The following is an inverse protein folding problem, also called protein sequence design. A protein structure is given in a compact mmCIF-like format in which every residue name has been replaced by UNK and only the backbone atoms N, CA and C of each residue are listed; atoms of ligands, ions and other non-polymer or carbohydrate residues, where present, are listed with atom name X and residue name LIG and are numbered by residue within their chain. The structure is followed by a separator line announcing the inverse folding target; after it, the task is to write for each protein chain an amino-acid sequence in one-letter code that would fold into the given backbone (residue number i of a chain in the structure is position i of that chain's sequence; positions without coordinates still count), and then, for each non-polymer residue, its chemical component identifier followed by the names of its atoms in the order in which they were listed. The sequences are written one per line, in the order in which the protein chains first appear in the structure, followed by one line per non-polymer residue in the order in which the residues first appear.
data_IF_965454324726
#
_entry.id   IF_965454324726
#
_cell.length_a   1.000
_cell.length_b   1.000
_cell.length_c   1.000
_cell.angle_alpha   90.00
_cell.angle_beta   90.00
_cell.angle_gamma   90.00
#
_symmetry.space_group_name_H-M   'P 1'
#
loop_
_entity.id
_entity.type
_entity.pdbx_description
1 polymer ?
#
# COMPACT_ATOMS: atom_id res chain seq x y z
N UNK A 1 20.21 4.96 11.67
CA UNK A 1 19.53 4.33 11.88
C UNK A 1 18.33 4.64 10.90
N UNK A 2 17.96 2.65 10.03
CA UNK A 2 16.66 3.09 8.36
C UNK A 2 15.50 3.35 9.63
N UNK A 3 14.85 4.24 9.06
CA UNK A 3 13.95 5.56 9.81
C UNK A 3 12.73 4.32 9.48
N UNK A 4 11.83 4.16 10.76
CA UNK A 4 10.59 3.56 10.27
C UNK A 4 9.81 4.06 9.83
N UNK A 5 8.32 3.72 8.44
CA UNK A 5 7.57 4.15 8.10
C UNK A 5 6.47 4.34 8.91
N UNK A 6 5.88 6.12 8.87
CA UNK A 6 4.74 5.83 10.10
C UNK A 6 3.15 4.95 9.26
N UNK A 7 2.35 5.18 9.81
CA UNK A 7 0.77 4.32 9.22
C UNK A 7 0.42 5.58 8.18
N UNK A 8 0.58 6.81 8.32
CA UNK A 8 0.32 7.81 7.24
C UNK A 8 1.17 7.82 6.07
N UNK A 9 2.42 7.59 6.59
CA UNK A 9 3.53 7.36 4.86
C UNK A 9 2.98 5.81 4.62
N UNK A 10 2.98 5.14 5.36
CA UNK A 10 2.83 3.65 4.53
C UNK A 10 0.80 3.62 3.79
N UNK A 11 0.26 4.16 4.58
CA UNK A 11 -1.03 4.25 4.08
C UNK A 11 -1.20 4.98 2.47
N UNK A 12 -0.17 6.30 2.31
CA UNK A 12 -0.08 6.75 0.77
C UNK A 12 0.41 6.14 -0.04
N UNK A 13 2.01 5.23 0.64
CA UNK A 13 2.38 4.39 -0.26
C UNK A 13 1.35 3.15 -0.98
N UNK A 14 0.88 2.83 -0.20
CA UNK A 14 -0.22 1.27 -0.47
C UNK A 14 -1.00 2.08 -1.26
N UNK A 15 -1.47 3.22 -1.35
CA UNK A 15 -2.72 3.63 -2.66
C UNK A 15 -1.80 3.99 -3.43
N UNK A 16 -0.88 4.63 -3.80
CA UNK A 16 0.02 4.79 -5.03
C UNK A 16 -0.15 3.75 -5.54
N UNK A 17 0.31 2.02 -4.59
CA UNK A 17 0.69 1.12 -5.67
C UNK A 17 0.06 0.17 -6.36
N UNK A 18 -1.24 0.85 -6.43
CA UNK A 18 -1.99 0.16 -7.72
C UNK A 18 -2.98 0.54 -8.48
N UNK A 19 -1.86 1.78 -8.85
CA UNK A 19 -2.44 2.76 -10.09
C UNK A 19 -2.80 1.94 -11.24
N UNK A 20 -3.72 1.65 -12.29
CA UNK A 20 -4.74 2.89 -12.11
C UNK A 20 -5.92 2.42 -11.24
N UNK A 21 -5.61 1.42 -10.60
CA UNK A 21 -7.11 1.35 -9.94
C UNK A 21 -7.23 2.46 -8.17
N UNK A 22 -8.26 2.09 -8.20
CA UNK A 22 -8.35 3.08 -6.74
C UNK A 22 -8.22 2.15 -6.21
N UNK A 23 -7.14 2.25 -4.99
CA UNK A 23 -7.00 2.16 -3.88
C UNK A 23 -7.58 2.79 -2.54
N UNK A 24 -7.60 2.36 -1.22
CA UNK A 24 -8.35 3.16 -0.50
C UNK A 24 -7.30 2.74 0.82
N UNK A 25 -6.73 3.42 1.17
CA UNK A 25 -5.71 2.72 2.47
C UNK A 25 -6.11 3.80 3.85
N UNK A 26 -6.55 2.80 4.84
CA UNK A 26 -6.52 3.37 6.14
C UNK A 26 -5.66 3.08 7.29
N UNK A 27 -5.38 4.30 8.39
CA UNK A 27 -5.03 3.36 9.54
C UNK A 27 -5.74 3.56 10.63
N UNK A 28 -6.11 2.63 11.42
CA UNK A 28 -6.61 2.20 12.39
C UNK A 28 -5.98 1.15 13.83
N UNK A 29 -6.62 1.33 15.10
CA UNK A 29 -6.15 0.88 15.94
C UNK A 29 -5.31 1.52 16.74
N UNK A 30 -5.31 3.07 16.84
CA UNK A 30 -4.02 4.19 17.15
C UNK A 30 -3.09 3.81 16.58
N UNK A 31 -2.94 3.86 14.84
CA UNK A 31 -2.03 3.61 14.05
C UNK A 31 -1.07 2.61 14.34
N UNK A 32 -1.72 1.59 14.50
CA UNK A 32 -0.96 -0.29 14.64
C UNK A 32 -1.34 -0.81 13.32
N UNK A 33 -2.35 -0.55 13.01
CA UNK A 33 -2.89 -1.07 11.58
C UNK A 33 -3.18 -0.77 11.08
N UNK A 34 -2.93 -1.03 9.63
CA UNK A 34 -3.84 -0.64 7.97
C UNK A 34 -4.71 -1.55 7.73
N UNK A 35 -5.43 -0.99 7.26
CA UNK A 35 -6.62 -1.57 6.21
C UNK A 35 -6.87 -0.61 5.01
N UNK A 36 -6.30 -2.13 3.64
CA UNK A 36 -7.02 -1.15 2.64
C UNK A 36 -8.03 -1.95 1.63
N UNK A 37 -8.50 -1.77 0.77
CA UNK A 37 -9.33 -1.84 -0.41
C UNK A 37 -8.83 -1.19 -1.58
N UNK A 38 -8.64 -2.20 -2.71
CA UNK A 38 -8.93 -1.92 -4.06
C UNK A 38 -10.22 -1.93 -4.56
N UNK A 39 -10.88 -1.41 -6.01
CA UNK A 39 -11.50 -1.76 -6.20
C UNK A 39 -11.36 -1.88 -7.58
N UNK A 40 -12.11 -2.47 -8.54
CA UNK A 40 -12.14 -2.27 -9.95
C UNK A 40 -12.03 -1.26 -10.70
N UNK A 41 -12.16 -1.02 -12.37
CA UNK A 41 -12.81 0.22 -13.14
C UNK A 41 -14.19 0.68 -12.97
N UNK A 42 -14.67 -0.40 -12.37
CA UNK A 42 -16.59 0.00 -12.25
C UNK A 42 -17.08 0.05 -10.76
N UNK A 43 -15.51 0.49 -9.76
CA UNK A 43 -16.12 0.79 -8.38
C UNK A 43 -16.16 -0.69 -7.58
N UNK A 44 -16.36 -1.68 -8.01
CA UNK A 44 -16.47 -2.70 -7.39
C UNK A 44 -15.20 -3.30 -6.56
N UNK A 45 -15.60 -3.59 -4.87
CA UNK A 45 -14.39 -3.67 -4.21
C UNK A 45 -13.86 -5.22 -4.70
N UNK A 46 -12.71 -5.79 -5.07
CA UNK A 46 -11.91 -6.76 -5.87
C UNK A 46 -11.31 -7.38 -4.71
N UNK A 47 -10.50 -6.69 -3.61
CA UNK A 47 -9.76 -7.05 -3.17
C UNK A 47 -9.67 -6.37 -1.79
N UNK A 48 -9.30 -7.04 -0.30
CA UNK A 48 -9.96 -5.88 1.28
C UNK A 48 -8.83 -6.64 1.62
N UNK A 49 -7.55 -6.20 2.27
CA UNK A 49 -6.87 -6.07 3.39
C UNK A 49 -7.33 -5.98 4.73
N UNK A 50 -7.76 -6.76 5.54
CA UNK A 50 -8.27 -6.45 6.94
C UNK A 50 -7.01 -5.49 8.10
N UNK A 51 -5.98 -6.49 8.12
CA UNK A 51 -4.76 -5.74 9.22
C UNK A 51 -3.89 -6.24 8.55
N UNK A 52 -3.33 -4.96 7.97
CA UNK A 52 -1.81 -5.07 7.64
C UNK A 52 -0.95 -4.79 9.71
N UNK A 53 0.02 -5.25 9.47
CA UNK A 53 -0.09 -4.68 11.23
C UNK A 53 1.49 -4.25 11.32
N UNK A 54 1.81 -2.90 12.22
CA UNK A 54 3.01 -2.19 11.99
C UNK A 54 3.91 -2.48 12.35
N UNK A 55 4.15 -4.25 12.99
CA UNK A 55 5.93 -4.20 12.32
C UNK A 55 5.69 -4.58 10.74
N UNK A 56 5.19 -5.26 10.21
CA UNK A 56 4.64 -5.03 8.44
C UNK A 56 5.01 -3.91 7.65
N UNK A 57 4.00 -2.93 8.44
CA UNK A 57 4.09 -1.68 7.74
C UNK A 57 5.31 -0.34 7.65
N UNK A 58 5.68 -0.60 9.28
CA UNK A 58 7.40 0.11 9.62
C UNK A 58 8.44 -0.20 8.52
N UNK A 59 8.52 -1.59 8.69
CA UNK A 59 9.57 -2.00 7.70
C UNK A 59 9.60 -1.38 6.03
N UNK A 60 10.43 -0.89 5.29
CA UNK A 60 9.94 -0.18 4.15
C UNK A 60 9.76 -2.04 3.22
N UNK A 61 10.82 -2.79 3.35
CA UNK A 61 11.02 -3.80 2.70
C UNK A 61 9.87 -4.97 3.09
N UNK A 62 9.47 -5.20 3.99
CA UNK A 62 8.36 -5.87 4.30
C UNK A 62 7.03 -5.26 3.84
N UNK A 63 7.11 -4.16 3.70
CA UNK A 63 5.61 -3.09 2.81
C UNK A 63 5.88 -3.69 1.61
N UNK A 64 6.56 -3.11 1.25
CA UNK A 64 7.17 -3.56 -0.57
C UNK A 64 6.95 -5.12 -0.66
N UNK A 65 7.26 -5.90 0.22
CA UNK A 65 6.90 -7.59 0.04
C UNK A 65 5.91 -7.56 -0.27
N UNK A 66 4.96 -7.35 0.93
CA UNK A 66 3.35 -7.45 0.97
C UNK A 66 2.45 -7.33 -0.41
N UNK A 67 3.25 -5.42 -0.83
CA UNK A 67 2.73 -4.56 -1.58
C UNK A 67 2.81 -5.50 -2.99
N UNK A 68 3.93 -6.53 -3.42
CA UNK A 68 4.14 -7.17 -4.64
C UNK A 68 3.18 -8.17 -4.49
N UNK A 69 3.19 -8.93 -3.29
CA UNK A 69 2.33 -10.10 -3.56
C UNK A 69 0.75 -10.01 -3.67
N UNK A 70 0.43 -8.89 -3.09
CA UNK A 70 -0.93 -8.06 -3.67
C UNK A 70 -1.14 -7.83 -4.79
N UNK A 71 -0.34 -7.47 -5.22
CA UNK A 71 -0.19 -6.27 -6.57
C UNK A 71 -0.18 -8.00 -7.77
N UNK A 72 0.55 -9.29 -7.41
CA UNK A 72 0.90 -10.33 -7.98
C UNK A 72 -0.53 -11.08 -7.65
N UNK A 73 -1.41 -11.09 -7.07
CA UNK A 73 -2.88 -11.59 -6.99
C UNK A 73 -3.43 -10.79 -7.91
N UNK A 74 -3.46 -9.45 -7.99
CA UNK A 74 -4.58 -8.57 -8.89
C UNK A 74 -4.31 -8.67 -10.53
N UNK A 75 -3.01 -9.31 -10.85
CA UNK A 75 -2.45 -9.60 -12.02
C UNK A 75 -3.13 -10.82 -12.51
N UNK A 76 -2.95 -11.64 -11.40
CA UNK A 76 -3.82 -13.29 -11.61
C UNK A 76 -5.29 -12.99 -12.08
N UNK A 77 -6.11 -11.86 -11.88
CA UNK A 77 -7.24 -11.08 -12.22
C UNK A 77 -7.74 -11.26 -13.43
N UNK A 78 -6.29 -11.02 -14.27
CA UNK A 78 -6.32 -10.21 -15.43
C UNK A 78 -5.79 -8.57 -15.69
N UNK A 79 -5.79 -8.21 -14.68
CA UNK A 79 -5.73 -6.54 -14.46
C UNK A 79 -4.27 -6.19 -14.41
N UNK A 80 -4.26 -5.08 -15.54
CA UNK A 80 -2.70 -4.84 -15.60
C UNK A 80 -2.60 -3.95 -14.71
N UNK A 81 -1.66 -3.78 -13.39
CA UNK A 81 -1.15 -2.62 -12.85
C UNK A 81 0.17 -2.24 -13.63
N UNK A 82 0.04 -0.71 -13.61
CA UNK A 82 1.07 0.03 -13.95
C UNK A 82 2.53 -0.29 -13.12
N UNK A 83 3.89 0.10 -13.49
CA UNK A 83 5.06 -0.50 -12.48
C UNK A 83 5.17 0.26 -11.76
N UNK A 84 5.79 -0.14 -10.87
CA UNK A 84 5.34 0.62 -8.94
C UNK A 84 6.81 -0.26 -8.28
N UNK A 85 7.79 0.49 -7.85
CA UNK A 85 8.63 0.40 -6.86
C UNK A 85 7.98 0.96 -5.71
N UNK A 86 8.43 1.26 -4.44
CA UNK A 86 8.57 1.38 -2.71
C UNK A 86 8.93 3.27 -3.25
N UNK A 87 7.90 4.22 -3.21
CA UNK A 87 8.89 5.74 -3.69
C UNK A 87 9.75 5.74 -2.11
N UNK A 88 11.11 5.88 -2.76
CA UNK A 88 12.38 6.76 -1.80
C UNK A 88 11.60 7.70 -1.09
N UNK A 89 11.13 7.72 0.09
CA UNK A 89 10.90 8.95 1.18
C UNK A 89 10.82 10.43 0.50
N UNK A 90 10.22 11.37 -0.27
CA UNK A 90 10.65 12.44 -0.61
C UNK A 90 11.53 13.18 0.56
N UNK A 91 12.66 13.46 0.44
CA UNK A 91 14.10 14.40 1.21
C UNK A 91 13.00 15.45 1.84
N UNK A 92 12.93 15.98 2.62
CA UNK A 92 11.82 17.04 3.33
C UNK A 92 12.57 18.41 2.94
N UNK A 93 13.56 18.34 1.85
CA UNK A 93 14.62 19.50 0.73
C UNK A 93 13.50 20.01 0.05
N UNK A 94 12.68 18.91 -0.77
CA UNK A 94 11.63 19.62 -1.73
C UNK A 94 10.46 20.08 -0.88
N UNK A 95 10.71 21.37 -0.91
CA UNK A 95 9.76 22.33 -0.13
C UNK A 95 10.72 24.04 -0.33
#
# INVERSE_FOLDING_TARGET
MPKDLSAQEAAGIIESAFVPLRCVAEPWDNDYRIRFRIFDSNDKPMLRMDAVLRPTFQDAKSLEFLLNQVRGRVARKGIELAPWSLPSRPDPAAA
#
